data_IF_515776794864
#
_entry.id   IF_515776794864
#
_cell.length_a   1.000
_cell.length_b   1.000
_cell.length_c   1.000
_cell.angle_alpha   90.00
_cell.angle_beta   90.00
_cell.angle_gamma   90.00
#
_symmetry.space_group_name_H-M   'P 1'
#
loop_
_entity.id
_entity.type
_entity.pdbx_description
1 polymer ?
#
# COMPACT_ATOMS: atom_id res chain seq x y z
N UNK A 1 -23.49 7.15 -3.92
CA UNK A 1 -23.35 8.70 -4.11
C UNK A 1 -21.64 8.83 -4.11
N UNK A 2 -21.09 10.04 -4.34
CA UNK A 2 -19.77 9.38 -4.31
C UNK A 2 -18.85 10.73 -3.69
N UNK A 3 -18.17 10.22 -2.89
CA UNK A 3 -17.62 11.17 -1.53
C UNK A 3 -16.27 11.31 -2.15
N UNK A 4 -16.17 13.16 -2.48
CA UNK A 4 -14.86 13.68 -2.74
C UNK A 4 -14.01 13.75 -1.67
N UNK A 5 -14.06 13.79 -0.27
CA UNK A 5 -13.23 13.37 0.61
C UNK A 5 -12.12 12.49 0.97
N UNK A 6 -13.35 11.44 0.21
CA UNK A 6 -12.90 9.45 0.54
C UNK A 6 -11.77 9.58 -1.00
N UNK A 7 -11.59 10.45 -1.93
CA UNK A 7 -11.19 10.23 -3.43
C UNK A 7 -9.89 11.10 -3.05
N UNK A 8 -9.74 12.22 -2.26
CA UNK A 8 -8.92 12.82 -1.95
C UNK A 8 -8.25 12.33 -1.00
N UNK A 9 -8.49 11.61 -0.03
CA UNK A 9 -7.80 10.81 0.72
C UNK A 9 -6.88 9.69 -0.26
N UNK A 10 -7.57 8.87 -1.09
CA UNK A 10 -6.69 8.29 -1.90
C UNK A 10 -5.87 8.29 -2.46
N UNK A 11 -6.30 10.01 -3.52
CA UNK A 11 -4.82 10.75 -3.62
C UNK A 11 -3.67 10.54 -3.12
N UNK A 12 -3.82 11.48 -1.69
CA UNK A 12 -2.56 11.67 -0.99
C UNK A 12 -2.11 9.94 -0.60
N UNK A 13 -3.41 9.32 -0.31
CA UNK A 13 -2.54 8.17 0.08
C UNK A 13 -1.51 7.23 -0.95
N UNK A 14 -1.61 7.52 -2.12
CA UNK A 14 -0.63 7.08 -3.15
C UNK A 14 0.97 8.08 -3.35
N UNK A 15 0.36 9.21 -3.11
CA UNK A 15 1.72 10.41 -2.71
C UNK A 15 2.32 9.54 -1.03
N UNK A 16 2.17 9.26 -0.90
CA UNK A 16 2.81 8.37 0.96
C UNK A 16 3.18 7.20 0.01
N UNK A 17 3.05 6.32 -0.57
CA UNK A 17 3.49 5.20 -1.06
C UNK A 17 4.57 5.40 -1.65
N UNK A 18 4.46 6.44 -2.64
CA UNK A 18 5.88 7.15 -3.47
C UNK A 18 7.26 7.35 -2.68
N UNK A 19 6.22 8.17 -2.06
CA UNK A 19 7.39 9.10 -1.23
C UNK A 19 7.88 7.75 -0.20
N UNK A 20 7.11 7.28 0.27
CA UNK A 20 8.44 6.22 1.60
C UNK A 20 8.86 4.65 0.69
N UNK A 21 8.95 5.04 -0.95
CA UNK A 21 9.54 3.88 -2.35
C UNK A 21 10.72 4.69 -2.68
N UNK A 22 10.95 5.86 -2.74
CA UNK A 22 12.16 6.79 -3.37
C UNK A 22 12.94 6.59 -2.02
N UNK A 23 13.12 6.10 -1.06
CA UNK A 23 14.52 6.99 -0.20
C UNK A 23 15.93 6.11 -0.77
N UNK A 24 16.15 4.94 -1.18
CA UNK A 24 17.28 4.34 -1.60
C UNK A 24 17.45 4.78 -3.20
N UNK A 25 16.55 5.32 -3.79
CA UNK A 25 17.05 5.73 -5.11
C UNK A 25 17.27 7.49 -4.92
N UNK A 26 17.00 8.29 -3.69
CA UNK A 26 17.84 9.56 -3.25
C UNK A 26 18.68 9.36 -2.42
N UNK A 27 18.92 8.12 -2.50
CA UNK A 27 20.47 8.26 -1.05
C UNK A 27 20.17 8.69 0.11
N UNK A 28 19.25 9.13 0.90
CA UNK A 28 18.45 9.50 1.43
C UNK A 28 18.22 8.62 2.89
N UNK A 29 18.79 9.37 4.19
CA UNK A 29 18.73 8.59 5.30
C UNK A 29 18.08 9.31 6.45
N UNK A 30 17.39 9.06 7.53
CA UNK A 30 16.56 9.81 8.80
C UNK A 30 17.67 9.52 9.56
N UNK A 31 18.35 10.22 10.06
CA UNK A 31 19.71 10.69 10.94
C UNK A 31 19.49 11.50 12.39
N UNK A 32 18.14 11.77 11.95
CA UNK A 32 17.45 12.83 12.78
C UNK A 32 16.60 12.12 13.77
N UNK A 33 15.89 12.41 15.42
CA UNK A 33 14.66 12.56 15.37
C UNK A 33 13.64 13.13 14.91
N UNK A 34 13.77 13.93 14.94
CA UNK A 34 13.04 14.80 13.51
C UNK A 34 12.99 14.13 11.97
N UNK A 35 13.93 14.06 11.58
CA UNK A 35 13.56 13.08 10.39
C UNK A 35 12.93 11.66 10.30
N UNK A 36 13.67 11.09 11.74
CA UNK A 36 12.45 9.55 12.13
C UNK A 36 11.56 10.07 12.34
N UNK A 37 10.72 11.29 12.74
CA UNK A 37 9.47 11.43 13.30
C UNK A 37 8.94 11.09 11.71
N UNK A 38 9.30 12.07 10.85
CA UNK A 38 8.66 12.44 9.52
C UNK A 38 8.56 11.09 9.24
N UNK A 39 9.66 9.97 9.27
CA UNK A 39 9.83 8.82 8.32
C UNK A 39 8.43 7.77 8.74
N UNK A 40 8.08 8.12 10.48
CA UNK A 40 7.37 7.34 11.04
C UNK A 40 5.54 7.89 10.28
N UNK A 41 5.83 9.21 9.90
CA UNK A 41 4.69 9.77 9.59
C UNK A 41 4.38 9.06 8.18
N UNK A 42 5.12 9.46 7.15
CA UNK A 42 5.30 8.95 5.87
C UNK A 42 5.21 7.76 5.65
N UNK A 43 5.92 6.35 6.15
CA UNK A 43 5.72 5.22 6.25
C UNK A 43 4.18 4.48 6.32
N UNK A 44 4.52 3.59 5.64
CA UNK A 44 2.98 2.96 5.81
C UNK A 44 1.64 3.14 5.36
N UNK A 45 1.95 3.57 4.23
CA UNK A 45 0.60 4.46 3.49
C UNK A 45 -0.10 3.50 3.08
N UNK A 46 0.21 1.89 3.01
CA UNK A 46 -0.63 0.93 2.80
C UNK A 46 -2.03 0.63 3.36
N UNK A 47 -1.85 0.96 5.00
CA UNK A 47 -2.79 1.48 6.11
C UNK A 47 -3.83 2.17 5.61
N UNK A 48 -3.73 2.99 4.98
CA UNK A 48 -4.39 4.44 4.28
C UNK A 48 -5.77 3.56 3.40
N UNK A 49 -4.82 2.54 2.49
CA UNK A 49 -5.64 2.26 1.06
C UNK A 49 -6.46 1.09 1.71
N UNK A 50 -6.04 0.22 2.66
CA UNK A 50 -7.13 -0.83 3.30
C UNK A 50 -7.94 -0.45 4.08
N UNK A 51 -7.91 0.82 4.60
CA UNK A 51 -9.44 1.57 5.13
C UNK A 51 -10.03 2.26 4.03
N UNK A 52 -10.01 3.02 2.98
CA UNK A 52 -10.51 3.14 1.95
C UNK A 52 -11.30 2.02 1.48
N UNK A 53 -10.28 1.00 0.92
CA UNK A 53 -11.33 -0.13 0.62
C UNK A 53 -12.08 -0.68 1.87
N UNK A 54 -12.09 -0.80 2.86
CA UNK A 54 -13.22 -1.11 3.43
C UNK A 54 -14.15 0.29 3.69
N UNK A 55 -13.93 0.97 3.80
CA UNK A 55 -14.78 2.46 3.55
C UNK A 55 -16.11 2.38 2.51
N UNK A 56 -15.10 1.82 1.32
CA UNK A 56 -15.55 1.90 0.12
C UNK A 56 -16.29 0.25 -0.30
N UNK A 57 -16.04 -0.52 0.22
CA UNK A 57 -16.77 -1.42 0.51
C UNK A 57 -18.52 -1.50 1.12
N UNK A 58 -18.21 -0.70 2.40
CA UNK A 58 -20.29 -0.50 3.07
C UNK A 58 -20.59 0.31 2.09
N UNK A 59 -19.77 1.55 1.18
CA UNK A 59 -20.59 2.80 0.89
C UNK A 59 -21.12 2.74 -0.55
N UNK A 60 -20.28 1.41 -1.50
CA UNK A 60 -20.78 1.46 -2.70
C UNK A 60 -21.37 0.12 -2.83
N UNK A 61 -20.81 -1.48 -1.81
CA UNK A 61 -21.35 -2.68 -2.48
C UNK A 61 -21.78 -3.10 -1.44
N UNK A 62 -22.35 -2.61 -0.41
CA UNK A 62 -22.94 -3.42 0.42
C UNK A 62 -24.46 -3.56 0.06
N UNK A 63 -25.11 -2.22 -0.25
CA UNK A 63 -26.73 -2.21 -0.85
C UNK A 63 -27.09 -3.73 -1.99
N UNK A 64 -25.61 -3.71 -2.86
CA UNK A 64 -26.40 -4.22 -3.93
C UNK A 64 -25.09 -5.01 -4.23
N UNK A 65 -24.63 -6.02 -2.92
CA UNK A 65 -23.45 -7.20 -2.85
C UNK A 65 -24.18 -8.26 -3.61
N UNK A 66 -23.57 -8.30 -4.81
CA UNK A 66 -23.70 -9.85 -5.17
C UNK A 66 -22.00 -10.05 -5.50
N UNK A 67 -21.85 -11.14 -4.53
CA UNK A 67 -20.17 -11.70 -4.62
C UNK A 67 -19.38 -12.17 -5.94
N UNK A 68 -20.02 -12.95 -6.66
CA UNK A 68 -19.60 -13.36 -7.93
C UNK A 68 -19.44 -11.38 -9.08
N UNK A 69 -20.15 -10.75 -8.77
CA UNK A 69 -19.88 -9.42 -9.92
C UNK A 69 -18.99 -9.11 -9.17
N UNK A 70 -18.86 -9.02 -7.36
CA UNK A 70 -17.81 -7.91 -7.02
C UNK A 70 -16.46 -8.46 -7.28
N UNK A 71 -16.17 -10.18 -7.11
CA UNK A 71 -15.12 -10.66 -7.30
C UNK A 71 -14.51 -10.65 -8.79
N UNK A 72 -15.40 -10.76 -9.62
CA UNK A 72 -15.34 -10.52 -11.23
C UNK A 72 -14.36 -9.28 -11.68
N UNK A 73 -15.47 -8.21 -10.74
CA UNK A 73 -15.25 -6.76 -10.74
C UNK A 73 -12.91 -6.77 -10.24
N UNK A 74 -13.15 -7.11 -9.42
CA UNK A 74 -11.84 -7.60 -8.76
C UNK A 74 -10.34 -7.79 -9.84
N UNK A 75 -11.35 -9.07 -9.83
CA UNK A 75 -10.34 -10.15 -10.69
C UNK A 75 -9.74 -9.37 -11.76
N UNK A 76 -10.61 -8.59 -12.47
CA UNK A 76 -10.52 -8.15 -14.11
C UNK A 76 -9.88 -6.74 -13.62
N UNK A 77 -9.82 -5.70 -12.36
CA UNK A 77 -9.32 -4.89 -12.83
C UNK A 77 -8.16 -4.47 -11.26
N UNK A 78 -8.30 -5.82 -10.88
CA UNK A 78 -6.86 -5.56 -9.74
C UNK A 78 -5.72 -6.72 -9.79
N UNK A 79 -6.50 -7.84 -9.96
CA UNK A 79 -5.82 -9.14 -10.33
C UNK A 79 -5.17 -9.37 -11.29
N UNK A 80 -5.72 -9.18 -12.36
CA UNK A 80 -5.61 -9.03 -14.37
C UNK A 80 -4.02 -7.92 -14.44
N UNK A 81 -4.43 -6.76 -13.95
CA UNK A 81 -3.50 -6.10 -13.85
C UNK A 81 -1.71 -6.01 -13.34
N UNK A 82 -2.41 -7.03 -12.10
CA UNK A 82 -0.77 -7.34 -11.07
C UNK A 82 -0.40 -8.31 -11.59
N UNK A 83 -0.93 -9.29 -12.47
CA UNK A 83 -0.70 -10.88 -13.21
C UNK A 83 0.07 -10.34 -14.42
N UNK A 84 0.25 -9.21 -15.15
CA UNK A 84 0.65 -8.86 -16.37
C UNK A 84 1.80 -7.87 -16.02
N UNK A 85 1.78 -7.41 -15.00
CA UNK A 85 2.84 -6.51 -14.91
C UNK A 85 4.03 -6.47 -13.77
N UNK A 86 3.61 -7.91 -13.20
CA UNK A 86 4.35 -9.02 -12.29
C UNK A 86 4.94 -9.71 -13.36
N UNK A 87 4.99 -9.85 -14.74
CA UNK A 87 5.61 -10.59 -15.67
C UNK A 87 6.84 -9.83 -15.81
N UNK A 88 7.24 -8.70 -15.34
CA UNK A 88 8.52 -8.04 -16.53
C UNK A 88 9.24 -8.40 -15.07
N UNK A 89 9.03 -8.17 -13.39
CA UNK A 89 9.86 -8.63 -12.82
C UNK A 89 10.86 -9.80 -13.15
N UNK A 90 9.66 -10.71 -13.41
CA UNK A 90 10.12 -12.56 -13.63
C UNK A 90 10.81 -12.32 -15.69
N UNK A 91 10.50 -12.13 -15.80
CA UNK A 91 11.48 -11.96 -17.55
C UNK A 91 12.91 -11.26 -17.11
N UNK A 92 12.92 -10.71 -16.42
CA UNK A 92 14.04 -9.87 -15.99
C UNK A 92 14.72 -10.95 -14.71
N UNK A 93 14.07 -11.85 -13.90
CA UNK A 93 14.92 -12.75 -13.07
C UNK A 93 15.49 -13.84 -14.03
N UNK A 94 14.35 -13.97 -15.58
CA UNK A 94 15.10 -14.93 -15.95
C UNK A 94 16.08 -14.84 -16.70
N UNK A 95 16.40 -13.58 -17.36
CA UNK A 95 17.37 -12.96 -18.14
C UNK A 95 18.51 -12.81 -17.16
N UNK A 96 18.56 -12.14 -16.14
CA UNK A 96 19.85 -11.99 -14.98
C UNK A 96 20.26 -13.65 -14.50
N UNK A 97 19.62 -14.62 -14.73
CA UNK A 97 19.95 -16.02 -13.85
C UNK A 97 20.33 -16.69 -15.19
N UNK A 98 20.31 -16.41 -16.45
CA UNK A 98 20.30 -16.96 -17.78
C UNK A 98 21.76 -17.22 -17.72
N UNK A 99 22.11 -15.21 -17.94
CA UNK A 99 23.47 -14.43 -18.29
C UNK A 99 24.35 -15.29 -17.07
N UNK A 100 23.98 -14.97 -15.97
CA UNK A 100 24.34 -15.54 -15.02
C UNK A 100 24.88 -17.02 -15.03
N UNK A 101 24.27 -17.76 -15.19
CA UNK A 101 24.60 -19.45 -15.55
C UNK A 101 25.38 -19.43 -17.11
N UNK A 102 25.28 -19.03 -17.94
CA UNK A 102 26.14 -19.14 -18.57
C UNK A 102 27.66 -18.72 -18.91
N UNK A 103 27.64 -17.75 -17.70
CA UNK A 103 29.16 -16.88 -17.72
C UNK A 103 29.85 -18.24 -16.47
N UNK A 104 29.09 -19.10 -15.55
CA UNK A 104 29.19 -20.63 -14.85
C UNK A 104 29.34 -21.45 -15.11
N UNK A 105 30.21 -22.10 -16.55
CA UNK A 105 29.56 -23.31 -17.10
C UNK A 105 30.19 -24.36 -15.89
N UNK A 106 29.48 -25.14 -15.52
CA UNK A 106 29.09 -26.32 -15.10
C UNK A 106 28.10 -26.98 -14.03
N UNK A 107 27.06 -27.55 -14.88
CA UNK A 107 25.68 -27.69 -14.32
C UNK A 107 24.34 -27.13 -14.51
N UNK A 108 24.19 -26.86 -15.53
CA UNK A 108 23.06 -25.83 -16.07
C UNK A 108 21.45 -26.58 -16.19
N UNK A 109 21.30 -28.34 -16.22
CA UNK A 109 20.30 -28.30 -16.22
C UNK A 109 19.34 -28.59 -15.15
N UNK A 110 19.90 -29.25 -14.21
CA UNK A 110 19.22 -30.14 -13.18
C UNK A 110 18.72 -28.83 -12.31
N UNK A 111 19.39 -27.47 -12.31
CA UNK A 111 19.11 -26.43 -11.24
C UNK A 111 18.12 -25.55 -12.44
N UNK A 112 17.74 -25.66 -12.96
CA UNK A 112 16.64 -24.84 -13.77
C UNK A 112 15.28 -25.62 -14.01
N UNK A 113 15.20 -26.52 -13.61
CA UNK A 113 13.77 -27.05 -13.42
C UNK A 113 13.30 -26.94 -12.08
N UNK A 114 13.76 -26.72 -11.05
CA UNK A 114 13.68 -26.68 -9.65
C UNK A 114 14.05 -25.37 -9.72
N UNK A 115 14.11 -24.29 -10.10
CA UNK A 115 14.45 -22.91 -9.86
C UNK A 115 13.48 -21.89 -10.68
N UNK A 116 12.87 -22.54 -12.08
CA UNK A 116 11.83 -21.81 -12.37
C UNK A 116 10.21 -21.96 -11.91
N UNK A 117 9.68 -23.10 -11.40
CA UNK A 117 8.50 -23.61 -10.93
C UNK A 117 8.19 -22.86 -9.25
N UNK A 118 9.15 -22.89 -8.87
CA UNK A 118 8.79 -22.64 -7.42
C UNK A 118 8.99 -21.05 -6.91
N UNK A 119 10.28 -20.29 -7.72
CA UNK A 119 10.35 -18.74 -7.48
C UNK A 119 9.53 -17.78 -8.24
N UNK A 120 8.98 -18.60 -9.14
CA UNK A 120 8.25 -17.77 -10.20
C UNK A 120 6.29 -17.85 -9.14
N UNK A 121 6.14 -19.09 -9.14
CA UNK A 121 5.14 -19.19 -8.30
C UNK A 121 4.84 -18.64 -7.18
N UNK A 122 6.19 -18.20 -5.95
CA UNK A 122 6.25 -17.72 -4.92
C UNK A 122 6.11 -16.36 -4.95
N UNK A 123 6.77 -15.47 -6.14
CA UNK A 123 6.66 -14.45 -6.87
C UNK A 123 4.91 -13.88 -7.01
N UNK A 124 4.46 -14.39 -8.10
CA UNK A 124 2.71 -14.36 -8.39
C UNK A 124 2.35 -14.33 -6.62
N UNK A 125 2.69 -15.17 -5.82
CA UNK A 125 1.62 -15.50 -4.61
C UNK A 125 2.04 -14.50 -3.62
N UNK A 126 3.48 -14.32 -3.63
CA UNK A 126 4.12 -13.44 -2.30
C UNK A 126 4.16 -11.64 -2.87
N UNK A 127 4.35 -11.33 -4.13
CA UNK A 127 4.02 -9.92 -4.69
C UNK A 127 5.43 -9.21 -4.76
N UNK A 128 6.66 -10.14 -4.06
CA UNK A 128 7.51 -9.72 -3.22
C UNK A 128 8.60 -10.33 -4.38
N UNK A 129 9.31 -9.19 -4.99
CA UNK A 129 11.04 -9.19 -5.80
C UNK A 129 11.43 -7.46 -4.51
N UNK A 130 12.78 -8.37 -4.84
CA UNK A 130 14.04 -7.40 -4.21
C UNK A 130 14.33 -6.30 -5.33
N UNK A 131 13.66 -6.02 -6.03
CA UNK A 131 13.82 -4.88 -7.15
C UNK A 131 12.59 -4.12 -7.54
N UNK A 132 11.40 -4.68 -6.96
CA UNK A 132 10.29 -4.23 -7.78
C UNK A 132 9.55 -4.01 -6.41
N UNK A 133 9.31 -2.64 -5.82
CA UNK A 133 8.74 -2.30 -4.85
C UNK A 133 6.51 -2.12 -4.96
N UNK A 134 6.31 -2.73 -3.72
CA UNK A 134 4.67 -2.73 -3.97
C UNK A 134 4.24 -3.61 -4.16
N UNK A 135 4.28 -4.33 -4.84
CA UNK A 135 3.48 -5.44 -5.54
C UNK A 135 2.99 -6.70 -4.39
N UNK A 136 3.77 -6.09 -3.50
CA UNK A 136 3.21 -7.52 -2.14
C UNK A 136 1.42 -7.07 -1.91
N UNK A 137 1.25 -5.71 -1.57
CA UNK A 137 -0.47 -5.61 -1.86
C UNK A 137 -1.40 -6.87 -2.21
N UNK A 138 -1.21 -6.61 -3.26
CA UNK A 138 -2.01 -7.26 -4.19
C UNK A 138 -2.54 -8.29 -3.55
N UNK A 139 -1.83 -9.65 -3.59
CA UNK A 139 -2.03 -11.36 -2.85
C UNK A 139 -2.91 -10.84 -1.89
N UNK A 140 -2.53 -10.04 -0.66
CA UNK A 140 -3.34 -10.34 0.28
C UNK A 140 -4.85 -9.64 -0.17
N UNK A 141 -4.61 -8.31 -0.73
CA UNK A 141 -5.88 -7.29 -0.27
C UNK A 141 -6.81 -8.64 -1.38
N UNK A 142 -6.68 -8.90 -2.44
CA UNK A 142 -7.42 -10.27 -3.09
C UNK A 142 -7.95 -10.77 -2.29
N UNK A 143 -7.18 -12.03 -1.22
CA UNK A 143 -7.33 -12.54 -0.45
C UNK A 143 -8.61 -11.70 0.99
N UNK A 144 -8.49 -10.87 1.31
CA UNK A 144 -9.13 -9.91 1.44
C UNK A 144 -10.77 -9.51 0.82
N UNK A 145 -10.44 -9.36 -0.55
CA UNK A 145 -12.01 -9.41 -0.92
C UNK A 145 -12.79 -10.62 -1.36
N UNK A 146 -12.05 -11.77 -1.12
CA UNK A 146 -12.51 -13.17 -1.27
C UNK A 146 -13.54 -13.13 0.23
N UNK A 147 -12.81 -12.43 1.12
CA UNK A 147 -13.63 -12.67 2.71
C UNK A 147 -14.88 -11.95 2.65
N UNK A 148 -14.98 -11.43 1.05
CA UNK A 148 -16.22 -10.01 1.53
C UNK A 148 -17.64 -10.53 1.64
N UNK A 149 -17.81 -12.15 1.50
CA UNK A 149 -19.15 -13.05 2.50
C UNK A 149 -19.16 -12.80 4.03
N UNK A 150 -17.88 -13.08 4.80
CA UNK A 150 -17.88 -12.32 5.80
C UNK A 150 -17.87 -10.80 6.61
N UNK A 151 -17.81 -9.98 5.55
CA UNK A 151 -17.62 -8.68 5.62
C UNK A 151 -19.24 -8.46 5.76
N UNK A 152 -19.85 -8.91 4.82
CA UNK A 152 -21.20 -8.59 5.22
C UNK A 152 -22.05 -9.00 5.92
N UNK A 153 -21.56 -10.08 6.58
CA UNK A 153 -22.44 -10.67 7.63
C UNK A 153 -21.84 -9.39 8.95
N UNK A 154 -20.12 -9.06 8.73
CA UNK A 154 -19.72 -8.61 10.09
C UNK A 154 -20.84 -7.08 9.91
N UNK A 155 -21.14 -6.62 8.74
CA UNK A 155 -21.77 -5.36 8.89
C UNK A 155 -23.80 -5.38 9.42
N UNK A 156 -23.62 -6.58 9.72
CA UNK A 156 -25.14 -6.74 9.88
C UNK A 156 -25.16 -6.98 11.26
N UNK A 157 -24.14 -7.39 12.12
CA UNK A 157 -24.06 -7.47 13.57
C UNK A 157 -24.48 -5.87 14.47
N UNK A 158 -24.83 -6.26 15.39
CA UNK A 158 -24.41 -4.73 16.64
C UNK A 158 -23.53 -4.03 16.36
N UNK A 159 -23.82 -2.56 16.54
CA UNK A 159 -22.12 -1.97 16.89
C UNK A 159 -21.46 -2.19 17.84
N UNK A 160 -22.04 -2.38 19.10
CA UNK A 160 -21.34 -2.87 20.17
C UNK A 160 -20.05 -4.20 19.54
N UNK A 161 -20.72 -5.33 19.34
CA UNK A 161 -20.06 -6.41 18.33
C UNK A 161 -19.17 -5.93 17.25
N UNK A 162 -19.47 -5.40 16.12
CA UNK A 162 -18.53 -4.82 15.29
C UNK A 162 -17.29 -4.27 16.20
N UNK A 163 -17.35 -3.51 17.06
CA UNK A 163 -15.93 -2.35 18.05
C UNK A 163 -15.80 -3.73 18.00
N UNK A 164 -16.07 -4.41 19.26
CA UNK A 164 -15.29 -5.32 19.96
C UNK A 164 -14.77 -6.54 19.21
N UNK A 165 -15.13 -6.93 18.00
CA UNK A 165 -14.74 -7.97 16.79
C UNK A 165 -13.24 -7.47 16.63
N UNK A 166 -13.30 -6.01 16.57
CA UNK A 166 -12.18 -4.84 15.56
C UNK A 166 -11.64 -4.57 16.32
N UNK A 167 -11.25 -4.36 17.28
CA UNK A 167 -10.70 -4.35 18.97
C UNK A 167 -9.64 -5.16 19.03
N UNK A 168 -10.51 -6.51 19.57
CA UNK A 168 -9.61 -7.83 19.50
C UNK A 168 -8.91 -8.31 18.30
N UNK A 169 -9.24 -8.03 17.46
CA UNK A 169 -8.21 -8.14 16.16
C UNK A 169 -7.09 -7.87 16.04
N UNK A 170 -7.40 -5.92 15.91
CA UNK A 170 -6.73 -5.01 16.28
C UNK A 170 -5.48 -4.93 17.42
N UNK A 171 -5.93 -5.48 18.56
CA UNK A 171 -5.07 -6.32 19.65
C UNK A 171 -3.80 -7.34 18.88
N UNK A 172 -4.54 -8.52 18.33
CA UNK A 172 -3.99 -9.72 17.75
C UNK A 172 -2.92 -8.55 16.74
N UNK A 173 -3.22 -8.17 15.58
CA UNK A 173 -2.09 -7.22 14.74
C UNK A 173 -0.92 -6.35 15.58
N UNK A 174 -1.33 -6.06 16.35
CA UNK A 174 -0.26 -4.66 17.07
C UNK A 174 0.63 -6.04 17.80
N UNK A 175 0.12 -7.04 18.22
CA UNK A 175 1.08 -8.19 19.09
C UNK A 175 2.11 -9.06 17.63
N UNK A 176 1.35 -8.98 15.82
CA UNK A 176 1.58 -9.92 14.98
C UNK A 176 2.38 -9.38 14.37
N UNK A 177 2.57 -7.96 14.36
CA UNK A 177 2.91 -7.32 13.46
C UNK A 177 2.90 -7.74 11.74
N UNK A 178 3.68 -6.87 10.86
CA UNK A 178 3.22 -7.11 9.42
C UNK A 178 4.43 -8.00 9.08
N UNK A 179 4.34 -8.96 8.14
CA UNK A 179 4.71 -9.82 8.28
C UNK A 179 5.62 -9.50 7.02
N UNK A 180 6.89 -10.37 7.01
CA UNK A 180 8.29 -9.96 5.96
C UNK A 180 7.56 -10.51 4.32
N UNK A 181 7.98 -10.16 3.47
CA UNK A 181 7.71 -10.21 2.02
C UNK A 181 8.41 -11.55 1.41
N UNK A 182 8.84 -12.14 2.10
CA UNK A 182 9.54 -13.73 1.37
C UNK A 182 9.34 -14.81 1.27
N UNK A 183 8.10 -14.91 2.41
CA UNK A 183 7.12 -16.16 2.62
C UNK A 183 5.82 -16.18 2.33
N UNK A 184 5.85 -17.21 1.65
CA UNK A 184 3.83 -17.47 1.92
C UNK A 184 3.29 -17.14 2.70
N UNK A 185 3.54 -17.43 3.98
CA UNK A 185 2.79 -17.47 5.03
C UNK A 185 2.40 -15.76 5.66
N UNK A 186 3.29 -15.03 4.95
CA UNK A 186 3.27 -13.86 5.31
C UNK A 186 2.27 -13.16 4.42
N UNK A 187 1.99 -13.73 3.55
CA UNK A 187 0.40 -13.31 2.77
C UNK A 187 -0.70 -13.03 3.77
N UNK A 188 -0.85 -14.46 4.58
CA UNK A 188 -2.07 -14.60 5.49
C UNK A 188 -1.80 -13.58 6.43
N UNK A 189 -0.64 -13.45 7.12
CA UNK A 189 -0.01 -12.55 8.12
C UNK A 189 -0.56 -11.19 8.10
N UNK A 190 -0.41 -10.89 6.98
CA UNK A 190 -1.00 -9.26 5.87
C UNK A 190 -2.16 -9.50 6.37
N UNK A 191 -2.88 -10.54 6.09
CA UNK A 191 -4.32 -10.66 5.74
C UNK A 191 -4.70 -10.59 7.41
N UNK A 192 -4.45 -11.10 8.36
CA UNK A 192 -4.90 -10.57 9.91
C UNK A 192 -4.08 -9.29 10.30
N UNK A 193 -3.15 -9.30 9.81
CA UNK A 193 -3.11 -8.06 10.41
C UNK A 193 -3.57 -6.73 9.77
N UNK A 194 -3.99 -6.16 8.74
CA UNK A 194 -4.65 -5.39 8.19
C UNK A 194 -6.05 -5.15 8.24
N UNK A 195 -6.89 -6.75 8.38
CA UNK A 195 -8.28 -7.09 8.79
C UNK A 195 -8.97 -6.11 9.30
N UNK A 196 -8.47 -5.31 10.96
CA UNK A 196 -8.79 -4.90 11.38
C UNK A 196 -8.96 -3.14 10.99
N UNK A 197 -8.09 -3.29 10.67
CA UNK A 197 -8.29 -1.46 9.63
C UNK A 197 -9.64 -1.19 8.70
N UNK A 198 -9.72 -2.59 7.79
CA UNK A 198 -10.51 -2.68 6.70
C UNK A 198 -11.79 -2.71 7.22
N UNK A 199 -11.92 -3.25 8.71
CA UNK A 199 -13.06 -3.41 9.64
C UNK A 199 -13.78 -2.24 10.14
N UNK A 200 -12.59 -1.37 10.49
CA UNK A 200 -12.96 -0.02 10.92
C UNK A 200 -13.21 0.65 10.03
N UNK A 201 -12.29 0.82 8.50
CA UNK A 201 -13.03 1.33 7.15
C UNK A 201 -14.69 0.96 7.22
N UNK A 202 -14.73 -0.12 7.52
CA UNK A 202 -16.95 -0.45 7.15
C UNK A 202 -17.12 0.28 8.08
N UNK A 203 -17.06 0.48 9.60
CA UNK A 203 -17.62 0.68 10.85
C UNK A 203 -17.36 2.49 10.59
N UNK A 204 -16.64 3.22 9.98
CA UNK A 204 -16.79 4.70 10.18
C UNK A 204 -17.46 4.97 8.93
N UNK A 205 -17.16 4.04 7.48
CA UNK A 205 -18.66 4.33 6.60
C UNK A 205 -19.31 4.35 6.99
N UNK A 206 -19.87 3.38 7.91
CA UNK A 206 -21.92 3.32 8.19
C UNK A 206 -21.94 4.21 9.05
N UNK A 207 -21.00 5.14 9.96
CA UNK A 207 -21.29 5.77 11.20
C UNK A 207 -20.82 7.42 10.81
N UNK A 208 -20.13 7.79 9.09
CA UNK A 208 -19.70 8.91 8.82
C UNK A 208 -20.42 10.43 9.18
N UNK A 209 -21.58 9.95 9.41
CA UNK A 209 -22.84 11.32 9.59
C UNK A 209 -22.29 11.95 11.25
N UNK A 210 -22.31 10.80 12.07
CA UNK A 210 -22.31 10.91 13.68
C UNK A 210 -20.47 11.20 13.81
N UNK A 211 -19.88 10.76 13.03
CA UNK A 211 -18.39 11.01 13.06
C UNK A 211 -17.91 12.42 12.62
N UNK A 212 -18.36 12.65 11.37
CA UNK A 212 -18.74 14.40 11.41
C UNK A 212 -18.85 15.47 12.51
N UNK A 213 -20.25 14.91 12.38
CA UNK A 213 -20.86 16.07 12.91
C UNK A 213 -20.42 15.93 14.74
N UNK A 214 -19.41 15.23 14.86
CA UNK A 214 -19.06 15.42 16.95
C UNK A 214 -17.25 15.42 16.65
N UNK A 215 -16.66 15.26 15.61
CA UNK A 215 -15.70 15.75 15.28
C UNK A 215 -14.60 16.68 14.42
N UNK A 216 -15.98 16.77 13.90
CA UNK A 216 -15.16 18.27 12.90
C UNK A 216 -15.07 19.47 13.55
N UNK A 217 -13.95 20.42 13.38
CA UNK A 217 -13.40 21.64 14.26
C UNK A 217 -12.34 21.29 15.40
N UNK A 218 -12.19 19.34 15.19
CA UNK A 218 -11.14 18.82 16.44
C UNK A 218 -9.80 18.16 15.51
N UNK A 219 -9.69 18.61 14.63
CA UNK A 219 -8.89 17.67 13.38
C UNK A 219 -7.21 18.04 14.05
N UNK A 220 -6.85 19.28 14.22
CA UNK A 220 -6.14 19.45 15.31
C UNK A 220 -5.69 18.77 16.00
N UNK A 221 -6.48 18.47 17.16
CA UNK A 221 -6.41 17.45 18.47
C UNK A 221 -6.17 15.81 18.11
N UNK A 222 -6.72 15.52 16.94
CA UNK A 222 -7.00 14.34 16.22
C UNK A 222 -5.59 14.08 15.92
N UNK A 223 -4.68 15.33 15.07
CA UNK A 223 -3.49 14.68 14.76
C UNK A 223 -2.55 14.80 15.58
N UNK A 224 -2.80 15.70 16.16
CA UNK A 224 -1.42 15.84 17.97
C UNK A 224 -1.64 14.28 18.33
N UNK A 225 -2.03 13.43 18.59
CA UNK A 225 -2.00 12.03 18.65
C UNK A 225 -1.04 10.99 17.93
N UNK A 226 -1.46 11.24 16.34
CA UNK A 226 -0.62 10.25 15.56
C UNK A 226 1.19 11.30 15.55
N UNK A 227 1.07 12.37 15.89
CA UNK A 227 2.44 13.66 15.52
C UNK A 227 3.15 12.50 17.29
N UNK A 228 2.42 12.82 18.12
CA UNK A 228 3.18 12.32 19.82
C UNK A 228 3.31 11.10 19.87
N UNK A 229 2.88 9.91 18.75
CA UNK A 229 3.47 8.46 18.44
C UNK A 229 4.25 8.45 17.66
N UNK A 230 4.65 9.08 16.45
CA UNK A 230 5.58 9.36 15.58
C UNK A 230 7.16 9.67 16.36
N UNK A 231 7.15 10.97 17.29
CA UNK A 231 8.19 11.10 18.25
C UNK A 231 7.98 10.44 19.46
N UNK A 232 7.44 9.58 20.05
CA UNK A 232 7.93 8.47 20.57
C UNK A 232 8.30 7.20 20.13
N UNK A 233 7.98 6.78 18.97
CA UNK A 233 8.44 5.53 18.03
C UNK A 233 10.11 5.48 17.66
N UNK A 234 10.26 7.28 17.39
CA UNK A 234 11.73 7.93 17.23
C UNK A 234 12.55 7.97 18.31
N UNK A 235 11.90 8.26 19.34
CA UNK A 235 12.68 8.38 20.73
C UNK A 235 13.17 6.82 21.04
N UNK A 236 12.53 5.94 21.29
CA UNK A 236 12.43 4.84 21.63
C UNK A 236 13.67 3.78 20.22
N UNK A 237 13.64 4.12 19.30
CA UNK A 237 14.70 4.25 18.13
C UNK A 237 13.60 3.11 17.30
N UNK A 238 12.35 3.52 17.07
CA UNK A 238 11.63 2.45 16.42
C UNK A 238 10.76 3.44 15.47
N UNK A 239 11.23 3.06 14.25
CA UNK A 239 11.26 3.94 12.55
C UNK A 239 10.72 2.70 11.71
N UNK A 240 10.09 3.44 10.34
CA UNK A 240 9.46 2.45 9.72
C UNK A 240 8.71 1.43 9.99
N UNK A 241 8.27 0.51 9.05
CA UNK A 241 7.31 -0.27 9.23
C UNK A 241 7.62 -1.54 10.02
N UNK A 242 6.83 -2.44 10.86
CA UNK A 242 7.80 -2.75 11.99
C UNK A 242 7.61 -4.26 11.31
N UNK A 243 8.12 -5.16 10.38
CA UNK A 243 8.66 -6.40 10.23
C UNK A 243 8.83 -7.32 10.59
N UNK A 244 7.84 -8.50 10.87
CA UNK A 244 8.38 -9.81 11.71
C UNK A 244 8.15 -11.10 10.83
N UNK A 245 9.02 -12.48 11.35
CA UNK A 245 8.53 -13.37 10.94
C UNK A 245 7.17 -14.10 11.31
N UNK A 246 6.68 -14.96 10.74
CA UNK A 246 5.50 -15.03 11.48
C UNK A 246 5.64 -15.95 13.05
N UNK A 247 5.12 -16.31 14.02
CA UNK A 247 5.27 -16.51 15.12
C UNK A 247 6.45 -16.33 16.13
N UNK A 248 7.18 -14.99 16.06
CA UNK A 248 8.22 -14.37 16.66
C UNK A 248 7.26 -13.21 17.28
N UNK A 249 7.72 -12.75 18.29
CA UNK A 249 7.55 -11.77 19.25
C UNK A 249 8.28 -10.87 19.17
N UNK A 250 7.94 -9.31 18.98
CA UNK A 250 8.97 -8.29 18.51
C UNK A 250 8.06 -7.05 19.57
N UNK A 251 7.55 -7.15 20.90
CA UNK A 251 6.96 -6.08 21.16
C UNK A 251 5.73 -5.29 20.72
N UNK A 252 5.12 -4.23 20.70
CA UNK A 252 3.78 -3.56 20.33
C UNK A 252 4.06 -2.97 19.26
N UNK A 253 3.44 -2.71 18.19
CA UNK A 253 3.57 -2.18 16.95
C UNK A 253 2.50 -0.96 17.40
N UNK A 254 3.43 -0.25 17.48
CA UNK A 254 2.73 1.58 17.44
C UNK A 254 2.57 1.82 16.35
N UNK A 255 2.92 1.54 14.99
CA UNK A 255 2.69 2.04 13.82
C UNK A 255 1.41 1.93 12.88
N UNK A 256 0.59 0.74 13.86
CA UNK A 256 -0.67 0.65 13.03
C UNK A 256 -1.53 1.46 14.09
N UNK A 257 -1.40 1.56 15.24
CA UNK A 257 -1.97 2.45 15.84
C UNK A 257 -1.84 3.97 15.61
N UNK A 258 -0.45 4.36 15.33
CA UNK A 258 -0.73 5.94 14.57
C UNK A 258 -1.22 6.19 13.02
N UNK A 259 -1.23 4.86 12.54
CA UNK A 259 -1.73 5.03 10.89
C UNK A 259 -2.99 5.00 11.09
N UNK A 260 -4.08 3.90 11.91
CA UNK A 260 -5.19 3.95 12.18
C UNK A 260 -5.64 5.56 12.56
N UNK A 261 -5.03 6.27 13.37
CA UNK A 261 -5.62 7.83 14.00
C UNK A 261 -4.84 8.84 12.84
N UNK A 262 -4.06 8.45 12.08
CA UNK A 262 -3.88 9.10 10.84
C UNK A 262 -5.54 9.24 9.39
N UNK A 263 -5.28 7.74 9.53
CA UNK A 263 -6.52 7.42 8.99
C UNK A 263 -7.95 8.26 9.19
N UNK A 264 -8.26 8.42 10.17
CA UNK A 264 -9.76 9.71 11.06
C UNK A 264 -9.07 10.64 11.02
N UNK A 265 -7.78 10.79 11.01
CA UNK A 265 -7.60 12.78 10.84
C UNK A 265 -7.61 12.78 9.00
N UNK A 266 -7.49 12.07 8.28
CA UNK A 266 -7.63 12.17 7.32
C UNK A 266 -9.26 12.39 6.34
N UNK A 267 -9.64 11.25 7.25
CA UNK A 267 -11.03 10.81 6.74
C UNK A 267 -11.84 12.20 7.75
N UNK A 268 -11.29 13.30 8.55
CA UNK A 268 -12.51 14.53 9.08
C UNK A 268 -11.58 15.31 8.09
N UNK A 269 -10.73 15.37 8.07
CA UNK A 269 -10.43 17.02 7.44
C UNK A 269 -10.52 17.33 6.50
N UNK A 270 -10.12 15.76 5.27
CA UNK A 270 -10.85 15.86 3.92
C UNK A 270 -11.89 16.41 3.88
N UNK A 271 -12.92 15.90 4.94
CA UNK A 271 -14.75 16.34 4.89
C UNK A 271 -15.31 17.79 4.33
N UNK A 272 -14.03 18.16 5.15
CA UNK A 272 -14.16 20.13 5.05
C UNK A 272 -14.30 20.46 3.13
N UNK A 273 -13.54 19.81 2.30
CA UNK A 273 -13.52 19.81 1.34
C UNK A 273 -14.56 19.05 0.46
N UNK A 274 -15.06 18.24 0.97
CA UNK A 274 -16.45 17.44 0.59
C UNK A 274 -17.20 18.49 -0.84
N UNK A 275 -17.23 19.85 -0.60
CA UNK A 275 -17.68 20.52 -1.35
C UNK A 275 -17.17 21.12 -2.61
N UNK A 276 -15.91 21.18 -2.24
CA UNK A 276 -14.61 21.63 -3.12
C UNK A 276 -14.22 21.08 -4.50
N UNK A 277 -14.02 22.03 -5.44
CA UNK A 277 -12.83 20.85 -6.76
C UNK A 277 -11.53 20.87 -6.52
N UNK A 278 -10.77 19.72 -5.98
CA UNK A 278 -9.39 19.94 -5.90
C UNK A 278 -9.11 19.20 -6.83
N UNK A 279 -9.15 19.91 -8.26
CA UNK A 279 -8.72 18.82 -9.87
C UNK A 279 -7.50 18.57 -9.46
N UNK A 280 -6.00 18.79 -8.85
CA UNK A 280 -5.25 18.17 -8.52
C UNK A 280 -5.72 16.57 -7.91
N UNK A 281 -5.79 16.90 -6.72
CA UNK A 281 -6.50 15.55 -6.05
C UNK A 281 -7.14 14.64 -7.28
N UNK A 282 -8.00 15.14 -7.68
CA UNK A 282 -8.98 14.15 -8.66
C UNK A 282 -8.18 13.59 -9.29
N UNK A 283 -7.22 14.34 -10.06
CA UNK A 283 -6.09 13.74 -11.12
C UNK A 283 -5.73 12.33 -10.46
N UNK A 284 -4.73 12.78 -9.50
CA UNK A 284 -4.08 12.37 -8.96
C UNK A 284 -4.57 10.64 -8.11
N UNK A 285 -5.70 11.05 -7.68
CA UNK A 285 -6.91 9.82 -7.27
C UNK A 285 -7.38 8.80 -8.42
N UNK A 286 -7.87 9.43 -9.41
CA UNK A 286 -8.05 8.90 -10.66
C UNK A 286 -6.94 8.15 -11.53
N UNK A 287 -5.56 8.80 -11.13
CA UNK A 287 -4.96 7.62 -11.54
C UNK A 287 -4.03 6.54 -10.49
N UNK A 288 -4.48 6.97 -9.28
CA UNK A 288 -3.89 5.90 -8.32
C UNK A 288 -3.81 4.85 -8.44
N UNK A 289 -3.83 4.12 -8.84
CA UNK A 289 -4.29 2.96 -9.16
C UNK A 289 -2.72 2.10 -10.60
N UNK A 290 -3.01 3.00 -11.42
CA UNK A 290 -1.90 3.05 -12.37
C UNK A 290 -0.71 3.58 -11.75
N UNK A 291 -0.37 4.64 -10.98
CA UNK A 291 0.78 5.17 -10.59
C UNK A 291 0.88 4.33 -9.27
N UNK A 292 0.01 3.31 -8.51
CA UNK A 292 0.51 1.75 -7.99
C UNK A 292 1.17 0.89 -8.39
N UNK A 293 1.18 0.90 -9.81
CA UNK A 293 1.73 -0.19 -10.51
C UNK A 293 2.60 0.15 -11.42
N UNK A 294 2.79 1.21 -11.69
CA UNK A 294 3.68 2.07 -12.37
C UNK A 294 5.70 2.30 -11.48
N UNK A 295 4.89 2.97 -10.78
CA UNK A 295 5.98 3.61 -9.32
C UNK A 295 7.43 2.89 -9.60
N UNK A 296 7.32 1.71 -8.81
CA UNK A 296 8.04 0.31 -8.76
C UNK A 296 8.80 0.40 -9.56
N UNK A 297 8.26 -0.07 -11.34
CA UNK A 297 8.61 0.01 -11.75
C UNK A 297 10.09 0.92 -12.26
N UNK A 298 9.67 2.26 -12.04
CA UNK A 298 10.07 3.15 -12.71
C UNK A 298 11.40 3.04 -11.70
N UNK A 299 10.86 3.53 -10.65
CA UNK A 299 12.28 3.71 -9.28
C UNK A 299 12.96 2.40 -9.93
N UNK A 300 12.14 1.01 -9.87
CA UNK A 300 13.47 -0.11 -10.21
C UNK A 300 14.29 0.62 -11.89
N UNK A 301 14.19 0.81 -12.50
CA UNK A 301 14.72 1.24 -14.19
C UNK A 301 15.57 2.24 -13.72
N UNK A 302 15.21 3.77 -12.83
CA UNK A 302 16.61 4.72 -12.37
C UNK A 302 17.12 4.09 -11.40
N UNK A 303 17.09 3.09 -10.53
CA UNK A 303 18.32 2.39 -9.86
C UNK A 303 19.34 1.31 -10.21
N UNK A 304 18.40 0.92 -11.91
CA UNK A 304 19.52 0.29 -12.47
C UNK A 304 20.31 0.79 -13.05
N UNK A 305 19.88 2.53 -13.91
CA UNK A 305 20.51 3.52 -14.23
C UNK A 305 21.91 3.79 -13.61
N UNK A 306 21.48 4.10 -12.33
CA UNK A 306 22.43 4.52 -11.10
C UNK A 306 23.94 3.78 -10.87
N UNK A 307 23.26 2.75 -10.61
CA UNK A 307 24.16 1.90 -10.57
C UNK A 307 24.75 1.37 -11.80
N UNK A 308 24.89 1.29 -12.52
CA UNK A 308 25.38 1.23 -14.32
C UNK A 308 26.69 2.30 -14.42
N UNK A 309 26.17 3.92 -13.58
CA UNK A 309 26.73 4.68 -13.83
C UNK A 309 27.40 5.11 -12.75
N UNK A 310 27.39 4.43 -11.84
CA UNK A 310 28.48 4.50 -10.76
C UNK A 310 28.09 5.45 -9.69
N UNK A 311 26.44 6.37 -10.21
CA UNK A 311 25.96 7.38 -9.46
C UNK A 311 25.64 7.60 -8.12
N UNK A 312 26.03 8.21 -7.16
CA UNK A 312 25.34 8.23 -5.63
C UNK A 312 25.32 9.96 -6.12
N UNK A 313 24.36 10.50 -4.19
CA UNK A 313 23.94 11.84 -4.40
C UNK A 313 25.18 12.15 -3.00
N UNK A 314 25.93 12.38 -3.35
CA UNK A 314 26.80 12.77 -2.06
C UNK A 314 26.37 13.64 -0.89
N UNK A 315 25.21 14.00 -1.02
CA UNK A 315 24.48 14.93 0.05
C UNK A 315 23.09 14.41 0.65
N UNK A 316 23.13 13.70 1.80
CA UNK A 316 22.33 13.44 2.30
C UNK A 316 21.41 14.69 2.56
N UNK A 317 20.36 15.06 1.40
CA UNK A 317 19.52 16.30 1.83
C UNK A 317 18.34 15.73 1.41
N UNK A 318 17.34 16.20 2.43
CA UNK A 318 16.03 16.02 2.01
C UNK A 318 15.27 16.72 0.88
N UNK A 319 16.04 17.98 0.41
CA UNK A 319 15.55 18.49 -1.04
C UNK A 319 15.75 17.58 -1.81
N UNK A 320 16.85 16.58 -1.62
CA UNK A 320 17.67 15.92 -3.05
C UNK A 320 15.85 15.03 -3.04
N UNK A 321 15.59 14.26 -1.69
CA UNK A 321 15.09 13.19 -1.55
C UNK A 321 13.08 13.86 -2.44
N UNK A 322 13.20 14.62 -1.76
CA UNK A 322 11.66 15.66 -2.24
C UNK A 322 12.02 15.45 -3.90
N UNK A 323 12.42 16.03 -4.29
CA UNK A 323 12.76 16.08 -5.53
C UNK A 323 12.56 15.26 -6.46
N UNK A 324 13.84 14.06 -6.37
CA UNK A 324 13.36 12.48 -6.56
C UNK A 324 11.72 12.28 -6.60
N UNK A 325 11.63 12.42 -5.25
CA UNK A 325 9.88 11.32 -4.84
C UNK A 325 9.19 12.40 -5.87
N UNK A 326 9.38 13.78 -6.56
CA UNK A 326 8.28 14.19 -6.81
C UNK A 326 8.15 14.01 -8.67
N UNK A 327 9.28 13.88 -9.12
CA UNK A 327 9.77 13.60 -10.56
C UNK A 327 9.61 12.09 -10.70
N UNK A 328 9.88 11.28 -9.82
CA UNK A 328 9.18 9.35 -9.78
C UNK A 328 7.74 9.59 -9.91
N UNK A 329 7.16 10.57 -9.00
CA UNK A 329 5.57 11.38 -9.05
C UNK A 329 4.89 11.01 -10.38
N UNK A 330 5.60 12.54 -10.75
CA UNK A 330 5.06 12.78 -12.21
C UNK A 330 5.11 11.91 -13.19
N UNK A 331 6.50 11.45 -13.49
CA UNK A 331 6.58 10.29 -14.24
C UNK A 331 5.70 9.27 -14.30
N UNK A 332 5.26 8.41 -13.04
CA UNK A 332 4.04 7.80 -12.94
C UNK A 332 3.02 7.73 -13.20
N UNK A 333 2.80 9.33 -13.20
CA UNK A 333 1.60 9.50 -13.52
C UNK A 333 1.36 9.77 -15.54
N UNK A 334 2.37 10.48 -15.44
CA UNK A 334 2.60 10.47 -17.41
C UNK A 334 2.39 8.93 -18.03
N UNK A 335 3.24 8.16 -17.43
CA UNK A 335 3.14 6.61 -17.49
C UNK A 335 1.86 6.14 -18.24
N UNK A 336 1.35 6.40 -16.54
CA UNK A 336 -0.26 5.85 -16.44
C UNK A 336 -1.15 6.66 -17.23
N UNK A 337 -1.29 7.89 -17.65
CA UNK A 337 -2.06 8.87 -18.79
C UNK A 337 -1.69 8.33 -19.77
N UNK A 338 -0.04 8.15 -20.49
CA UNK A 338 0.05 7.32 -21.70
C UNK A 338 -0.24 5.83 -22.14
N UNK A 339 -0.39 5.07 -21.40
CA UNK A 339 -1.21 3.81 -21.34
C UNK A 339 -2.28 4.24 -21.21
N UNK A 340 -3.46 4.90 -20.77
CA UNK A 340 -4.65 5.39 -21.14
C UNK A 340 -4.87 5.41 -22.69
N UNK A 341 -4.09 6.96 -22.98
CA UNK A 341 -3.95 7.57 -24.43
C UNK A 341 -3.72 6.43 -25.64
N UNK A 342 -2.91 5.53 -25.11
CA UNK A 342 -2.57 4.12 -26.50
C UNK A 342 -3.23 3.56 -26.17
N UNK A 343 -4.12 2.91 -24.95
CA UNK A 343 -5.22 1.98 -24.55
C UNK A 343 -6.42 2.09 -24.29
N UNK A 344 -7.25 2.63 -24.36
CA UNK A 344 -8.05 3.78 -23.88
C UNK A 344 -9.71 2.53 -23.24
N UNK A 345 -9.25 1.46 -24.14
CA UNK A 345 -10.41 0.24 -23.94
C UNK A 345 -9.90 -0.70 -22.74
N UNK A 346 -8.92 -0.69 -23.08
CA UNK A 346 -8.02 -1.46 -21.50
C UNK A 346 -7.08 -1.29 -21.03
N UNK A 347 -6.95 0.00 -20.62
CA UNK A 347 -5.85 0.53 -19.81
C UNK A 347 -6.14 -0.10 -18.26
N UNK A 348 -7.53 -0.21 -17.64
CA UNK A 348 -8.16 -0.79 -16.71
C UNK A 348 -7.86 -2.02 -16.20
N UNK A 349 -7.33 -3.21 -17.68
CA UNK A 349 -6.74 -4.79 -17.40
C UNK A 349 -5.59 -4.40 -17.76
N UNK A 350 -4.46 -3.41 -18.39
CA UNK A 350 -3.26 -3.41 -18.03
C UNK A 350 -2.42 -2.74 -16.98
N UNK A 351 -3.25 -1.80 -16.42
CA UNK A 351 -3.05 -0.81 -15.43
C UNK A 351 -4.12 -0.14 -14.13
N UNK A 352 -4.98 -1.28 -14.40
CA UNK A 352 -6.17 -0.84 -13.06
C UNK A 352 -6.87 0.39 -13.05
N UNK A 353 -6.19 1.03 -13.90
CA UNK A 353 -6.96 2.27 -14.23
C UNK A 353 -7.08 3.15 -15.47
#
# INVERSE_FOLDING_TARGET
MYINSINYFRGISIIFIVFGHCLTLADYTYDSIAGNTLFNLTKGGTVFFVFISGFLFHHIFYEKFRFKDFIMKKTKYVLVPYLILSTIPIVHLLISTSISGILSSSTFSLKYESLLSFPILNHYFTGSDKNFVGYWYIPFIIIVFVMSPIFIRFIQLRLKTQILTTLLLLICSIFMHRGTYLNAFSVFQNVLFFTPVYLLGIILSKKKDLIYSKLTGKEFYILSLPLTLAIIQAYIGRFGTYHKAPFTFGGIDLMIIQKILLCLFFMIFLNRFENYKLRFLEIIAANSFGVYFTHGIIISFFTTIKKKLDFSFTSNSFITYCLVTILIFFISIIATLFVKRLFPKYSRYLIGS
#
